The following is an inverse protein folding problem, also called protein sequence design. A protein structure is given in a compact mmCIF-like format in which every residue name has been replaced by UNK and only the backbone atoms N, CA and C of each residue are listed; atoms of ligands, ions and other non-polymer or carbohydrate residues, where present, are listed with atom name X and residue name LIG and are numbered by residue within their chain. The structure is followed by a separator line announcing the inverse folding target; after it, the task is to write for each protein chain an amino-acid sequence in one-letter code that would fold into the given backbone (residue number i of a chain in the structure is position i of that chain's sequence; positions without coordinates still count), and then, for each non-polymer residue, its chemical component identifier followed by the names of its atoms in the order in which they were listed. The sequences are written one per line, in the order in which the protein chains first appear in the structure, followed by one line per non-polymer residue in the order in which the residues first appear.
data_IF_665089800772
#
_entry.id   IF_665089800772
#
_cell.length_a   1.000
_cell.length_b   1.000
_cell.length_c   1.000
_cell.angle_alpha   90.00
_cell.angle_beta   90.00
_cell.angle_gamma   90.00
#
_symmetry.space_group_name_H-M   'P 1'
#
loop_
_entity.id
_entity.type
_entity.pdbx_description
1 polymer ?
#
# COMPACT_ATOMS: atom_id res chain seq x y z
N UNK A 1 38.09 37.79 13.13
CA UNK A 1 38.13 37.94 14.44
C UNK A 1 36.38 36.93 14.80
N UNK A 2 36.60 35.92 15.12
CA UNK A 2 35.71 35.39 15.13
C UNK A 2 35.89 34.58 16.48
N UNK A 3 34.68 34.65 17.21
CA UNK A 3 33.99 34.63 18.36
C UNK A 3 33.50 33.01 18.68
N UNK A 4 34.23 31.88 19.04
CA UNK A 4 33.83 31.04 19.20
C UNK A 4 33.02 31.31 20.56
N UNK A 5 31.89 30.52 21.05
CA UNK A 5 31.56 30.81 22.33
C UNK A 5 31.90 29.37 23.02
N UNK A 6 33.04 29.53 23.85
CA UNK A 6 33.68 28.10 24.92
C UNK A 6 32.40 28.11 25.82
N UNK A 7 31.42 27.08 25.36
CA UNK A 7 31.01 25.90 26.44
C UNK A 7 31.45 25.99 27.67
N UNK A 8 31.19 26.24 28.85
CA UNK A 8 32.21 25.59 30.19
C UNK A 8 31.61 24.76 30.40
N UNK A 9 32.06 23.57 30.20
CA UNK A 9 31.60 22.09 30.80
C UNK A 9 32.01 22.16 32.01
N UNK A 10 30.99 22.25 32.88
CA UNK A 10 30.67 22.28 34.28
C UNK A 10 31.44 20.86 34.58
N UNK A 11 32.53 20.85 35.86
CA UNK A 11 33.31 19.88 36.29
C UNK A 11 32.54 18.56 37.20
N UNK A 12 32.34 17.71 36.69
CA UNK A 12 31.95 16.57 37.15
C UNK A 12 30.48 15.32 36.44
N UNK A 13 30.84 15.74 35.13
CA UNK A 13 29.81 15.01 34.67
C UNK A 13 30.56 13.69 33.82
N UNK A 14 30.55 12.33 34.02
CA UNK A 14 31.24 11.50 33.87
C UNK A 14 30.50 11.33 32.25
N UNK A 15 31.26 11.21 31.26
CA UNK A 15 31.00 10.61 29.59
C UNK A 15 29.05 9.09 29.53
N UNK A 16 29.48 8.89 30.74
CA UNK A 16 28.33 7.62 30.53
C UNK A 16 27.13 8.25 31.10
N UNK A 17 26.91 9.42 31.86
CA UNK A 17 26.27 9.90 32.17
C UNK A 17 25.43 10.78 31.62
N UNK A 18 25.71 11.46 29.94
CA UNK A 18 25.17 11.54 29.05
C UNK A 18 24.56 10.83 27.94
N UNK A 19 25.60 9.52 28.43
CA UNK A 19 24.53 8.75 27.42
C UNK A 19 23.13 8.21 27.78
N UNK A 20 23.34 8.35 29.09
CA UNK A 20 22.23 7.54 30.42
C UNK A 20 20.82 8.66 29.80
N UNK A 21 21.30 9.95 29.87
CA UNK A 21 20.36 11.31 30.30
C UNK A 21 19.61 10.92 28.50
N UNK A 22 20.58 11.26 27.18
CA UNK A 22 19.84 11.04 26.19
C UNK A 22 19.32 9.98 25.57
N UNK A 23 19.69 8.51 26.30
CA UNK A 23 18.46 7.47 26.24
C UNK A 23 17.57 7.17 26.80
N UNK A 24 17.34 8.04 27.94
CA UNK A 24 16.28 8.88 28.57
C UNK A 24 15.26 9.30 28.65
N UNK A 25 15.72 10.57 27.53
CA UNK A 25 15.18 11.50 26.36
C UNK A 25 14.75 11.17 25.73
N UNK A 26 15.19 10.40 24.52
CA UNK A 26 14.73 9.69 23.67
C UNK A 26 13.60 8.31 23.95
N UNK A 27 13.96 7.70 25.23
CA UNK A 27 13.01 6.77 25.70
C UNK A 27 11.86 7.56 26.07
N UNK A 28 11.74 8.75 26.26
CA UNK A 28 10.48 9.59 26.88
C UNK A 28 9.87 10.29 25.62
N UNK A 29 10.87 10.79 24.75
CA UNK A 29 10.10 11.25 23.40
C UNK A 29 9.27 10.42 22.62
N UNK A 30 10.24 8.82 22.63
CA UNK A 30 9.04 8.01 21.92
C UNK A 30 8.26 7.24 22.75
N UNK A 31 8.05 7.40 24.27
CA UNK A 31 6.96 6.77 25.30
C UNK A 31 6.00 8.06 25.07
N UNK A 32 6.26 9.44 24.59
CA UNK A 32 5.29 10.40 24.37
C UNK A 32 4.61 10.63 22.96
N UNK A 33 5.28 10.17 22.08
CA UNK A 33 4.94 9.87 20.69
C UNK A 33 3.41 8.56 20.84
N UNK A 34 3.35 8.05 22.22
CA UNK A 34 2.11 7.51 22.16
C UNK A 34 2.41 5.80 21.41
N UNK A 35 3.32 5.57 21.07
CA UNK A 35 3.64 4.21 20.55
C UNK A 35 2.38 3.46 21.67
N UNK A 36 2.21 3.03 22.05
CA UNK A 36 1.02 2.44 23.12
C UNK A 36 -0.47 3.17 22.58
N UNK A 37 -0.03 4.45 22.19
CA UNK A 37 -1.98 4.78 21.88
C UNK A 37 -2.08 4.50 20.33
N UNK A 38 -0.60 4.46 19.63
CA UNK A 38 -0.90 4.20 18.06
C UNK A 38 -1.61 2.36 18.15
N UNK A 39 -1.33 1.95 19.04
CA UNK A 39 -1.35 0.53 18.48
C UNK A 39 -2.46 -0.23 19.79
N UNK A 40 -2.61 0.52 20.60
CA UNK A 40 -3.17 0.42 21.85
C UNK A 40 -4.58 0.99 22.21
N UNK A 41 -5.03 2.27 21.25
CA UNK A 41 -6.47 2.69 21.76
C UNK A 41 -7.53 1.66 21.40
N UNK A 42 -8.00 0.96 22.60
CA UNK A 42 -8.83 -0.01 22.95
C UNK A 42 -10.04 1.30 23.02
N UNK A 43 -10.51 1.52 21.97
CA UNK A 43 -11.81 2.51 22.00
C UNK A 43 -12.68 1.50 21.92
N UNK A 44 -13.81 1.77 22.80
CA UNK A 44 -14.49 0.88 22.92
C UNK A 44 -15.30 0.66 21.70
N UNK A 45 -15.38 -0.59 20.96
CA UNK A 45 -16.36 -0.51 19.77
C UNK A 45 -17.62 -0.93 19.79
N UNK A 46 -18.31 0.28 20.36
CA UNK A 46 -19.76 -0.07 20.36
C UNK A 46 -20.45 -0.61 19.03
N UNK A 47 -19.94 0.10 17.96
CA UNK A 47 -20.14 -1.28 16.84
C UNK A 47 -18.85 -1.33 15.77
N UNK A 48 -18.45 -3.13 15.85
CA UNK A 48 -17.36 -2.84 14.58
C UNK A 48 -17.90 -2.41 12.88
N UNK A 49 -16.72 -1.71 12.65
CA UNK A 49 -16.91 -1.41 11.33
C UNK A 49 -17.53 -2.38 10.00
N UNK A 50 -17.96 -2.82 10.56
CA UNK A 50 -18.46 -3.75 9.27
C UNK A 50 -19.23 -2.92 8.14
N UNK A 51 -19.52 -2.14 7.93
CA UNK A 51 -19.72 -1.21 6.96
C UNK A 51 -18.96 -0.44 6.15
N UNK A 52 -17.82 -0.11 6.92
CA UNK A 52 -16.79 0.36 6.11
C UNK A 52 -15.79 -0.84 5.79
N UNK A 53 -15.97 -1.84 6.20
CA UNK A 53 -15.59 -3.03 5.28
C UNK A 53 -16.25 -3.37 4.47
N UNK A 54 -17.58 -3.49 4.32
CA UNK A 54 -18.43 -4.12 3.01
C UNK A 54 -18.44 -3.00 2.27
N UNK A 55 -18.68 -1.39 2.59
CA UNK A 55 -18.55 -0.70 1.72
C UNK A 55 -16.97 -0.41 0.86
N UNK A 56 -15.64 -0.77 1.23
CA UNK A 56 -14.62 -1.05 0.56
C UNK A 56 -14.62 -2.12 -0.16
N UNK A 57 -15.18 -3.52 0.43
CA UNK A 57 -15.47 -4.35 -0.38
C UNK A 57 -16.23 -4.02 -2.40
N UNK A 58 -17.47 -3.03 -1.95
CA UNK A 58 -18.38 -2.54 -2.77
C UNK A 58 -17.90 -1.88 -3.91
N UNK A 59 -17.07 -0.98 -3.60
CA UNK A 59 -15.92 0.27 -4.01
C UNK A 59 -14.87 -0.59 -4.89
N UNK A 60 -14.44 -1.52 -3.99
CA UNK A 60 -13.28 -2.76 -5.18
C UNK A 60 -13.85 -3.14 -6.34
N UNK A 61 -15.28 -3.89 -5.75
CA UNK A 61 -15.92 -4.76 -6.81
C UNK A 61 -16.30 -3.58 -7.78
N UNK A 62 -16.79 -3.01 -7.67
CA UNK A 62 -17.62 -1.78 -8.63
C UNK A 62 -16.07 -1.38 -9.59
N UNK A 63 -15.04 -0.92 -9.09
CA UNK A 63 -14.15 -0.57 -9.77
C UNK A 63 -13.15 -1.14 -11.02
N UNK A 64 -13.29 -2.84 -9.87
CA UNK A 64 -12.33 -4.22 -10.44
C UNK A 64 -13.32 -4.50 -11.73
N UNK A 65 -14.49 -4.64 -11.54
CA UNK A 65 -14.77 -4.91 -12.59
C UNK A 65 -14.95 -3.54 -14.10
N UNK A 66 -14.79 -2.27 -13.91
CA UNK A 66 -14.62 -1.19 -14.75
C UNK A 66 -13.49 -1.60 -15.17
N UNK A 67 -13.01 -2.01 -14.70
CA UNK A 67 -10.93 -1.94 -15.04
C UNK A 67 -11.17 -3.19 -15.66
N UNK A 68 -11.81 -4.46 -15.62
CA UNK A 68 -11.68 -5.59 -16.12
C UNK A 68 -12.54 -5.15 -17.39
N UNK A 69 -13.03 -4.32 -17.59
CA UNK A 69 -13.81 -4.20 -19.27
C UNK A 69 -13.34 -3.44 -19.77
N UNK A 70 -12.66 -1.96 -19.19
CA UNK A 70 -11.55 -1.40 -20.18
C UNK A 70 -10.22 -1.99 -20.67
N UNK A 71 -9.89 -3.03 -20.12
CA UNK A 71 -8.54 -3.97 -20.54
C UNK A 71 -9.15 -4.54 -21.59
N UNK A 72 -10.29 -5.48 -21.28
CA UNK A 72 -10.83 -6.28 -22.30
C UNK A 72 -11.22 -5.53 -23.56
N UNK A 73 -11.62 -4.35 -23.70
CA UNK A 73 -12.41 -3.30 -24.91
C UNK A 73 -10.54 -3.44 -25.71
N UNK A 74 -9.96 -2.93 -24.94
CA UNK A 74 -8.15 -2.57 -25.20
C UNK A 74 -7.91 -4.06 -25.83
N UNK A 75 -7.75 -5.30 -25.38
CA UNK A 75 -7.20 -6.26 -25.88
C UNK A 75 -8.03 -6.27 -26.98
N UNK A 76 -9.56 -6.36 -27.51
CA UNK A 76 -10.37 -6.52 -28.51
C UNK A 76 -10.01 -5.28 -29.57
N UNK A 77 -9.81 -4.34 -29.46
CA UNK A 77 -9.29 -3.31 -29.87
C UNK A 77 -7.68 -3.67 -30.87
N UNK A 78 -7.22 -4.03 -30.00
CA UNK A 78 -5.68 -4.40 -30.47
C UNK A 78 -6.18 -5.72 -31.47
N UNK A 79 -7.00 -7.08 -31.05
CA UNK A 79 -6.74 -7.95 -32.00
C UNK A 79 -8.03 -7.69 -33.21
N UNK A 80 -8.58 -6.59 -33.40
CA UNK A 80 -9.25 -6.58 -34.83
C UNK A 80 -9.03 -5.35 -35.25
N UNK A 81 -8.21 -4.50 -35.08
CA UNK A 81 -7.73 -2.86 -35.53
C UNK A 81 -5.94 -2.59 -35.19
N UNK A 82 -5.00 -3.70 -34.59
CA UNK A 82 -3.65 -3.70 -34.71
C UNK A 82 -3.68 -1.99 -33.72
N UNK A 83 -4.70 -1.96 -32.61
CA UNK A 83 -4.38 -0.35 -31.93
C UNK A 83 -3.41 -0.79 -30.80
N UNK A 84 -2.25 0.47 -30.68
CA UNK A 84 -1.58 0.35 -29.33
C UNK A 84 -2.42 -0.57 -28.09
N UNK A 85 -1.83 -1.58 -27.53
CA UNK A 85 -2.66 -1.47 -25.85
C UNK A 85 -1.92 -0.81 -24.66
N UNK A 86 -0.37 0.02 -25.28
CA UNK A 86 0.16 0.59 -24.36
C UNK A 86 -0.28 2.35 -24.70
N UNK A 87 0.04 3.88 -24.09
CA UNK A 87 0.09 3.82 -22.46
C UNK A 87 -1.11 2.97 -21.97
N UNK A 88 -1.10 2.14 -20.93
CA UNK A 88 -1.91 2.08 -20.16
C UNK A 88 -2.55 2.97 -19.14
N UNK A 89 -1.80 4.11 -18.80
CA UNK A 89 -2.22 5.11 -18.45
C UNK A 89 -2.67 6.30 -18.76
N UNK A 90 -4.42 5.96 -19.38
CA UNK A 90 -5.16 6.63 -19.37
C UNK A 90 -5.88 7.23 -18.02
N UNK A 91 -6.76 8.10 -18.48
CA UNK A 91 -7.08 8.52 -17.17
C UNK A 91 -8.27 7.66 -16.42
N UNK A 92 -9.31 7.17 -17.70
CA UNK A 92 -10.44 6.32 -17.34
C UNK A 92 -9.35 4.92 -16.21
N UNK A 93 -8.50 4.38 -16.88
CA UNK A 93 -7.77 3.25 -16.54
C UNK A 93 -7.04 3.61 -14.83
N UNK A 94 -6.76 4.55 -15.12
CA UNK A 94 -5.61 4.81 -13.50
C UNK A 94 -7.01 4.87 -12.75
N UNK A 95 -8.07 5.59 -12.97
CA UNK A 95 -9.18 6.16 -12.07
C UNK A 95 -9.71 4.58 -11.66
N UNK A 96 -10.27 3.42 -12.54
CA UNK A 96 -10.67 2.73 -12.01
C UNK A 96 -9.42 1.98 -11.09
N UNK A 97 -8.33 1.63 -11.57
CA UNK A 97 -7.44 0.97 -10.55
C UNK A 97 -7.48 1.57 -9.34
N UNK A 98 -6.95 3.07 -9.43
CA UNK A 98 -7.19 3.92 -7.97
C UNK A 98 -8.50 3.77 -7.52
N UNK A 99 -9.37 3.54 -7.40
CA UNK A 99 -10.48 3.00 -7.16
C UNK A 99 -10.47 1.91 -6.45
N UNK A 100 -9.74 0.40 -6.91
CA UNK A 100 -9.39 -0.48 -6.22
C UNK A 100 -8.87 -0.43 -5.45
N UNK A 101 -7.92 0.32 -5.61
CA UNK A 101 -6.63 0.40 -4.48
C UNK A 101 -7.50 1.14 -2.81
N UNK A 102 -8.10 2.21 -3.36
CA UNK A 102 -8.77 2.52 -2.44
C UNK A 102 -9.70 1.75 -1.75
N UNK A 103 -10.83 0.17 -2.58
CA UNK A 103 -12.02 0.20 -2.05
C UNK A 103 -10.74 -1.89 -1.36
N UNK A 104 -9.06 -1.78 -1.75
CA UNK A 104 -8.67 -2.73 -0.88
C UNK A 104 -8.40 -1.80 0.53
N UNK A 105 -8.18 -1.15 0.13
CA UNK A 105 -7.06 0.21 1.68
C UNK A 105 -8.31 -0.13 2.98
N UNK A 106 -9.46 0.18 1.97
CA UNK A 106 -10.97 0.10 3.39
C UNK A 106 -11.36 -0.96 3.97
N UNK A 107 -11.05 -2.11 2.92
CA UNK A 107 -11.81 -3.41 2.77
C UNK A 107 -10.71 -3.76 4.22
N UNK A 108 -9.88 -3.61 3.76
CA UNK A 108 -8.37 -4.27 4.83
C UNK A 108 -8.31 -3.35 6.12
N UNK A 109 -8.50 -2.21 6.04
CA UNK A 109 -8.36 -1.57 6.92
C UNK A 109 -9.75 -1.48 8.17
N UNK A 110 -10.83 -1.80 7.79
CA UNK A 110 -11.73 -2.24 7.93
C UNK A 110 -11.90 -2.95 8.75
N UNK A 111 -11.76 -4.37 8.60
CA UNK A 111 -11.55 -5.87 8.62
C UNK A 111 -10.51 -5.50 9.85
N UNK A 112 -9.06 -4.91 9.67
CA UNK A 112 -8.29 -5.15 11.05
C UNK A 112 -9.13 -4.49 11.85
N UNK A 113 -9.87 -3.48 11.79
CA UNK A 113 -10.64 -3.07 13.31
C UNK A 113 -11.22 -4.07 13.80
N UNK A 114 -12.06 -4.59 12.87
CA UNK A 114 -12.77 -5.58 13.98
C UNK A 114 -12.58 -6.43 14.17
N UNK A 115 -11.08 -6.92 14.06
CA UNK A 115 -9.85 -8.06 15.13
C UNK A 115 -9.73 -6.75 15.82
N UNK A 116 -9.84 -5.63 16.28
CA UNK A 116 -9.72 -4.98 17.51
C UNK A 116 -8.07 -4.63 17.36
N UNK A 117 -7.50 -4.09 16.27
CA UNK A 117 -6.77 -2.96 15.84
C UNK A 117 -7.09 -1.78 15.87
N UNK A 118 -6.03 -1.19 16.75
CA UNK A 118 -6.32 0.63 16.52
C UNK A 118 -6.56 0.95 14.96
N UNK A 119 -7.46 1.85 14.75
CA UNK A 119 -8.15 2.45 13.50
C UNK A 119 -6.77 3.05 12.81
N UNK A 120 -5.91 3.92 13.20
CA UNK A 120 -4.54 4.33 12.46
C UNK A 120 -3.79 3.38 12.30
N UNK A 121 -3.22 2.11 13.15
CA UNK A 121 -2.69 1.26 12.82
C UNK A 121 -2.85 0.33 11.77
N UNK A 122 -4.52 0.37 11.76
CA UNK A 122 -5.31 -0.93 10.83
C UNK A 122 -4.93 -0.03 9.30
N UNK A 123 -4.90 1.21 9.01
CA UNK A 123 -5.12 1.97 8.10
C UNK A 123 -4.07 2.64 7.62
N UNK A 124 -2.68 2.27 8.53
CA UNK A 124 -1.56 2.45 7.61
C UNK A 124 -1.17 0.74 7.17
N UNK A 125 -0.99 0.16 8.30
CA UNK A 125 -1.04 -1.22 7.48
C UNK A 125 -1.47 -1.92 6.61
N UNK A 126 -2.70 -1.15 6.47
CA UNK A 126 -3.57 -1.78 5.05
C UNK A 126 -3.34 -0.75 3.71
N UNK A 127 -2.96 0.82 3.85
CA UNK A 127 -2.04 1.38 2.85
C UNK A 127 -1.16 1.25 2.44
N UNK A 128 -0.52 0.81 3.25
CA UNK A 128 1.22 0.30 2.98
C UNK A 128 0.67 -0.96 2.09
N UNK A 129 0.10 -1.84 2.59
CA UNK A 129 0.09 -3.50 2.00
C UNK A 129 -0.99 -3.10 0.68
N UNK A 130 -1.87 -2.19 0.75
CA UNK A 130 -2.37 -2.11 -0.95
C UNK A 130 -1.30 -1.31 -1.70
N UNK A 131 -0.71 -0.16 -1.22
CA UNK A 131 0.44 0.07 -2.30
C UNK A 131 1.17 -0.38 -2.79
N UNK A 132 1.62 -1.39 -1.90
CA UNK A 132 3.18 -2.02 -2.45
C UNK A 132 2.44 -3.38 -3.84
N UNK A 133 0.73 -4.25 -2.72
CA UNK A 133 0.51 -5.07 -3.74
C UNK A 133 0.05 -4.11 -5.34
N UNK A 134 -0.34 -3.06 -5.34
CA UNK A 134 -0.97 -2.02 -6.44
C UNK A 134 0.35 -2.13 -6.96
N UNK A 135 1.21 -1.53 -6.74
CA UNK A 135 2.36 -1.31 -7.68
C UNK A 135 3.03 -2.39 -8.30
N UNK A 136 3.34 -3.56 -7.57
CA UNK A 136 3.70 -4.99 -8.04
C UNK A 136 2.66 -5.49 -9.31
N UNK A 137 1.45 -5.48 -8.98
CA UNK A 137 0.58 -5.81 -10.10
C UNK A 137 0.36 -5.00 -11.42
N UNK A 138 0.50 -3.74 -11.47
CA UNK A 138 0.52 -2.57 -12.36
C UNK A 138 1.94 -2.76 -13.01
N UNK A 139 3.28 -2.73 -12.24
CA UNK A 139 4.16 -3.33 -13.52
C UNK A 139 4.17 -4.86 -14.07
N UNK A 140 3.40 -5.62 -13.45
CA UNK A 140 3.47 -6.58 -14.02
C UNK A 140 2.27 -6.78 -15.10
N UNK A 141 1.07 -6.28 -14.86
CA UNK A 141 0.31 -5.77 -16.23
C UNK A 141 0.92 -5.03 -17.37
N UNK A 142 1.80 -4.27 -17.30
CA UNK A 142 2.62 -3.24 -18.44
C UNK A 142 3.88 -4.41 -18.98
N UNK A 143 4.41 -5.31 -18.51
CA UNK A 143 5.04 -6.22 -18.51
C UNK A 143 4.61 -7.40 -19.63
N UNK A 144 3.06 -7.62 -19.01
CA UNK A 144 1.71 -8.85 -19.82
C UNK A 144 1.40 -8.19 -21.10
N UNK A 145 1.67 -6.81 -21.04
CA UNK A 145 0.74 -5.56 -22.31
C UNK A 145 1.77 -5.87 -23.36
N UNK A 146 2.78 -5.39 -22.90
CA UNK A 146 4.09 -5.69 -23.71
C UNK A 146 4.63 -7.03 -24.36
N UNK A 147 4.08 -7.99 -23.73
CA UNK A 147 4.76 -9.35 -23.93
C UNK A 147 3.87 -9.68 -24.96
N UNK A 148 2.14 -9.39 -24.97
CA UNK A 148 1.24 -9.33 -25.62
C UNK A 148 1.12 -8.43 -27.27
N UNK A 149 1.43 -7.48 -27.24
CA UNK A 149 2.12 -6.49 -28.43
C UNK A 149 3.23 -6.60 -28.97
N UNK A 150 4.00 -7.33 -28.51
CA UNK A 150 5.76 -7.98 -29.33
C UNK A 150 5.35 -9.11 -29.47
N UNK A 151 4.15 -10.09 -29.67
CA UNK A 151 3.78 -11.33 -30.49
C UNK A 151 4.89 -12.22 -29.89
N UNK A 152 5.19 -11.82 -28.16
CA UNK A 152 6.23 -12.91 -27.36
C UNK A 152 5.09 -13.69 -26.26
N UNK A 153 3.78 -13.35 -26.22
CA UNK A 153 3.09 -13.70 -25.20
C UNK A 153 2.93 -15.59 -25.82
N UNK A 154 3.76 -16.17 -25.19
CA UNK A 154 3.54 -18.03 -25.45
C UNK A 154 2.32 -18.32 -24.48
N UNK A 155 1.24 -18.12 -24.89
CA UNK A 155 -0.08 -18.52 -24.18
C UNK A 155 0.72 -19.98 -23.72
N UNK A 156 0.43 -19.98 -22.38
CA UNK A 156 0.72 -21.74 -21.25
C UNK A 156 -0.42 -21.97 -22.35
N UNK A 157 -0.39 -23.02 -22.89
CA UNK A 157 -0.85 -23.64 -23.36
C UNK A 157 -1.78 -24.99 -22.26
N UNK A 158 -2.32 -24.64 -21.28
CA UNK A 158 -2.81 -25.93 -20.28
C UNK A 158 -3.02 -27.16 -20.96
N UNK A 159 -3.42 -27.36 -22.03
CA UNK A 159 -3.18 -28.67 -22.58
C UNK A 159 -2.43 -29.29 -22.62
N UNK A 160 -0.93 -28.62 -23.07
CA UNK A 160 0.47 -29.67 -22.98
C UNK A 160 1.56 -29.72 -21.76
N UNK A 161 0.66 -30.01 -20.57
CA UNK A 161 1.17 -30.54 -19.16
C UNK A 161 2.31 -31.35 -19.60
N UNK A 162 2.47 -32.21 -20.55
CA UNK A 162 3.48 -33.08 -20.99
C UNK A 162 5.20 -32.85 -21.29
N UNK A 163 5.26 -31.17 -21.83
CA UNK A 163 6.35 -30.88 -21.98
C UNK A 163 7.16 -30.34 -20.73
N UNK A 164 6.57 -29.93 -19.52
CA UNK A 164 6.97 -29.79 -18.14
C UNK A 164 7.20 -31.14 -17.31
N UNK A 165 7.81 -32.07 -17.40
CA UNK A 165 8.50 -32.61 -16.80
C UNK A 165 9.48 -33.75 -17.84
#
# INVERSE_FOLDING_TARGET
MLLTPVVALAPGIAPADLQGAELETLTGLFGDLGADDIFLEYAPLSQPPYLLAGLGLAIGIVCGLTFAQLVQDRLQGWKDDRLPLLPLGRVETTASYTGIVIGVTLFIGGSLQVFGFASGAAFLVALLLSLLTAGALWVQLERLMTQVESGKFKAVDFDNFDEFF
#
